data_IF_831582302092
#
_entry.id   IF_831582302092
#
_cell.length_a   1.000
_cell.length_b   1.000
_cell.length_c   1.000
_cell.angle_alpha   90.00
_cell.angle_beta   90.00
_cell.angle_gamma   90.00
#
_symmetry.space_group_name_H-M   'P 1'
#
loop_
_entity.id
_entity.type
_entity.pdbx_description
1 polymer ?
#
# COMPACT_ATOMS: atom_id res chain seq x y z
N UNK A 1 18.91 14.49 12.64
CA UNK A 1 18.45 15.86 11.79
C UNK A 1 17.33 15.73 12.08
N UNK A 2 16.19 17.30 11.82
CA UNK A 2 15.12 17.56 11.48
C UNK A 2 14.68 17.09 10.07
N UNK A 3 13.45 15.96 9.61
CA UNK A 3 13.19 15.71 8.21
C UNK A 3 11.81 16.20 8.76
N UNK A 4 11.59 17.03 7.66
CA UNK A 4 10.08 16.82 7.50
C UNK A 4 9.18 16.25 6.32
N UNK A 5 7.93 15.92 6.58
CA UNK A 5 7.27 15.59 5.20
C UNK A 5 6.08 14.90 5.53
N UNK A 6 5.12 14.82 4.54
CA UNK A 6 4.15 14.77 5.16
C UNK A 6 3.31 13.20 4.99
N UNK A 7 3.07 12.22 5.75
CA UNK A 7 2.17 11.06 6.34
C UNK A 7 1.09 11.28 6.37
N UNK A 8 0.02 10.77 5.60
CA UNK A 8 -1.43 10.16 5.48
C UNK A 8 -1.99 11.49 5.62
N UNK A 9 -1.38 12.75 5.11
CA UNK A 9 -1.81 14.18 4.94
C UNK A 9 -2.14 15.03 5.74
N UNK A 10 -1.24 14.25 6.94
CA UNK A 10 -0.39 15.54 7.90
C UNK A 10 0.72 15.82 8.38
N UNK A 11 1.06 17.22 8.05
CA UNK A 11 2.48 17.09 7.68
C UNK A 11 2.99 17.27 9.36
N UNK A 12 4.41 16.33 9.16
CA UNK A 12 5.46 15.81 10.39
C UNK A 12 6.64 16.33 10.36
N UNK A 13 7.35 16.60 11.56
CA UNK A 13 8.93 16.42 11.67
C UNK A 13 9.46 15.55 12.60
N UNK A 14 9.88 15.00 11.81
CA UNK A 14 11.03 13.56 12.64
C UNK A 14 12.36 13.94 12.80
N UNK A 15 12.81 13.49 13.98
CA UNK A 15 14.29 13.67 13.88
C UNK A 15 15.01 12.25 14.05
N UNK A 16 15.92 12.15 12.80
CA UNK A 16 16.51 10.77 12.11
C UNK A 16 17.61 10.93 11.44
N UNK A 17 19.03 9.84 11.73
CA UNK A 17 19.88 9.92 10.76
C UNK A 17 19.15 9.64 9.09
N UNK A 18 19.47 10.66 8.24
CA UNK A 18 19.10 11.04 7.19
C UNK A 18 19.61 9.61 6.23
N UNK A 19 19.70 8.32 6.14
CA UNK A 19 20.11 7.39 5.88
C UNK A 19 19.32 5.93 6.36
N UNK A 20 19.06 6.47 7.53
CA UNK A 20 17.00 5.57 8.08
C UNK A 20 16.11 5.18 7.50
N UNK A 21 16.16 3.85 7.41
CA UNK A 21 15.26 3.50 6.97
C UNK A 21 13.86 3.58 7.07
N UNK A 22 13.12 4.25 6.04
CA UNK A 22 11.25 5.06 6.00
C UNK A 22 10.45 4.10 7.33
N UNK A 23 11.08 2.82 7.29
CA UNK A 23 10.32 2.27 7.82
C UNK A 23 10.12 2.01 9.20
N UNK A 24 11.36 2.83 9.89
CA UNK A 24 11.77 2.60 11.55
C UNK A 24 11.13 3.72 11.90
N UNK A 25 10.91 4.86 10.86
CA UNK A 25 10.08 6.36 11.05
C UNK A 25 8.86 6.43 11.27
N UNK A 26 8.19 5.51 10.02
CA UNK A 26 6.74 5.20 10.35
C UNK A 26 6.53 4.62 11.58
N UNK A 27 7.29 3.00 11.62
CA UNK A 27 6.60 2.16 12.78
C UNK A 27 6.95 3.03 14.46
N UNK A 28 8.27 3.62 15.07
CA UNK A 28 9.08 3.98 15.65
C UNK A 28 8.64 4.75 16.16
N UNK A 29 7.99 6.39 15.38
CA UNK A 29 8.68 7.73 15.96
C UNK A 29 6.99 8.07 15.76
N UNK A 30 6.37 7.53 14.58
CA UNK A 30 5.10 7.74 14.30
C UNK A 30 3.75 7.01 14.62
N UNK A 31 4.02 5.60 14.81
CA UNK A 31 3.73 4.93 15.84
C UNK A 31 2.27 4.05 14.42
N UNK A 32 2.93 4.09 13.57
CA UNK A 32 2.21 3.63 12.28
C UNK A 32 2.28 2.02 11.88
N UNK A 33 1.82 0.97 12.35
CA UNK A 33 2.54 -0.25 12.76
C UNK A 33 1.67 -1.29 11.70
N UNK A 34 0.83 -0.87 10.97
CA UNK A 34 0.42 -1.63 9.85
C UNK A 34 1.82 -1.97 8.80
N UNK A 35 2.45 -1.13 8.71
CA UNK A 35 3.74 -1.21 7.57
C UNK A 35 4.42 -2.30 8.12
N UNK A 36 4.77 -3.32 7.98
CA UNK A 36 5.67 -4.69 8.61
C UNK A 36 6.91 -4.64 7.82
N UNK A 37 7.67 -4.91 9.04
CA UNK A 37 9.26 -5.26 9.03
C UNK A 37 9.21 -6.88 8.15
N UNK A 38 9.64 -7.42 7.49
CA UNK A 38 9.78 -8.51 7.09
C UNK A 38 11.62 -8.98 6.52
N UNK A 39 11.80 -8.66 5.23
CA UNK A 39 13.41 -9.38 4.29
C UNK A 39 14.21 -8.18 4.77
N UNK A 40 14.16 -6.74 5.36
CA UNK A 40 14.63 -5.95 5.33
C UNK A 40 15.46 -5.79 4.36
N UNK A 41 15.31 -6.42 2.95
CA UNK A 41 16.07 -6.13 1.81
C UNK A 41 15.44 -6.07 0.77
N UNK A 42 14.22 -5.41 0.75
CA UNK A 42 13.12 -5.02 -0.73
C UNK A 42 12.58 -6.28 -1.22
N UNK A 43 12.75 -7.83 -0.91
CA UNK A 43 11.82 -8.50 -1.46
C UNK A 43 10.52 -9.15 -1.43
N UNK A 44 10.57 -8.84 -0.15
CA UNK A 44 9.12 -9.52 0.27
C UNK A 44 7.82 -8.98 0.44
N UNK A 45 8.07 -7.32 0.58
CA UNK A 45 6.25 -6.21 0.21
C UNK A 45 5.85 -6.12 1.01
N UNK A 46 6.25 -6.88 2.29
CA UNK A 46 5.45 -6.21 3.21
C UNK A 46 5.75 -5.19 4.31
N UNK A 47 6.71 -4.69 3.40
CA UNK A 47 6.88 -2.83 3.90
C UNK A 47 6.37 -1.87 3.16
N UNK A 48 5.44 -2.18 2.18
CA UNK A 48 4.86 -0.97 0.61
C UNK A 48 3.96 0.08 1.70
N UNK A 49 5.06 0.94 1.05
CA UNK A 49 3.83 2.19 0.93
C UNK A 49 4.26 3.09 -0.24
N UNK A 50 3.40 4.06 -0.15
CA UNK A 50 3.41 5.12 -1.39
C UNK A 50 4.19 6.19 -1.06
N UNK A 51 5.03 6.69 -1.97
CA UNK A 51 5.56 7.66 -1.93
C UNK A 51 5.76 8.43 -2.87
N UNK A 52 4.58 9.87 -2.76
CA UNK A 52 4.29 10.45 -3.86
C UNK A 52 3.52 9.77 -4.92
N UNK A 53 2.77 8.92 -4.34
CA UNK A 53 1.55 7.60 -5.28
C UNK A 53 2.64 6.81 -5.85
N UNK A 54 3.97 6.87 -5.64
CA UNK A 54 4.62 5.39 -6.47
C UNK A 54 4.94 4.54 -5.16
N UNK A 55 4.49 2.95 -5.37
CA UNK A 55 4.63 1.92 -4.30
C UNK A 55 6.26 1.60 -4.36
N UNK A 56 6.86 1.82 -2.77
CA UNK A 56 7.77 2.06 -2.48
C UNK A 56 8.45 0.68 -1.53
N UNK A 57 9.24 0.35 -1.08
CA UNK A 57 10.06 -0.63 -0.19
C UNK A 57 10.69 0.38 0.54
N UNK A 58 9.43 0.74 1.54
CA UNK A 58 10.19 1.38 3.05
C UNK A 58 11.51 0.66 3.42
N UNK A 59 12.16 -0.35 4.15
CA UNK A 59 12.73 -0.77 4.49
C UNK A 59 14.17 -0.99 3.89
N UNK A 60 13.94 -0.41 2.93
CA UNK A 60 15.46 -0.05 1.82
C UNK A 60 14.83 1.47 1.43
N UNK A 61 14.34 2.37 1.54
CA UNK A 61 14.19 3.68 1.19
C UNK A 61 14.57 4.18 2.46
N UNK A 62 16.06 5.28 2.37
CA UNK A 62 16.28 6.03 3.75
C UNK A 62 14.75 7.17 3.80
N UNK A 63 14.95 7.50 5.28
CA UNK A 63 14.17 8.53 5.69
C UNK A 63 14.02 9.91 4.26
N UNK A 64 15.31 10.35 4.56
CA UNK A 64 15.82 11.44 3.46
C UNK A 64 15.54 11.68 1.97
N UNK A 65 15.16 10.65 1.44
CA UNK A 65 14.23 10.48 0.19
C UNK A 65 12.75 11.08 0.14
N UNK A 66 11.97 11.00 1.65
CA UNK A 66 10.87 11.26 1.95
C UNK A 66 10.63 13.07 2.18
N UNK A 67 12.23 13.74 2.26
CA UNK A 67 11.96 14.81 2.47
C UNK A 67 11.12 15.67 1.89
N UNK A 68 10.05 16.11 2.17
CA UNK A 68 8.95 17.11 1.53
C UNK A 68 8.16 16.37 0.68
N UNK A 69 8.28 15.35 0.97
CA UNK A 69 7.33 14.56 -0.11
C UNK A 69 6.16 13.82 0.71
N UNK A 70 5.30 13.06 -0.09
CA UNK A 70 3.96 12.92 0.74
C UNK A 70 3.97 11.30 0.70
N UNK A 71 3.85 10.43 1.59
CA UNK A 71 4.69 8.94 2.00
C UNK A 71 2.45 8.80 2.73
N UNK A 72 2.25 7.93 2.01
CA UNK A 72 0.94 7.03 2.37
C UNK A 72 1.09 5.71 2.76
N UNK A 73 0.21 5.11 3.90
CA UNK A 73 0.57 3.75 4.95
C UNK A 73 -0.71 3.61 4.63
N UNK A 74 -1.09 1.97 4.73
CA UNK A 74 -2.13 1.06 4.58
C UNK A 74 -3.14 1.96 5.73
N UNK A 75 -2.42 2.77 6.88
CA UNK A 75 -3.65 3.02 8.11
C UNK A 75 -4.54 4.39 7.39
N UNK A 76 -3.37 5.02 6.13
CA UNK A 76 -4.11 6.54 5.20
C UNK A 76 -4.39 5.88 3.87
N UNK A 77 -4.71 4.54 3.59
CA UNK A 77 -5.15 4.43 2.28
C UNK A 77 -6.25 4.67 2.42
N UNK A 78 -7.25 4.72 3.35
CA UNK A 78 -9.01 5.21 3.43
C UNK A 78 -9.03 5.13 5.21
N UNK A 79 -9.21 6.36 5.91
CA UNK A 79 -9.14 6.43 7.07
C UNK A 79 -10.48 5.20 8.06
N UNK A 80 -11.09 5.07 7.18
CA UNK A 80 -12.41 4.15 8.00
C UNK A 80 -12.19 2.50 6.72
N UNK A 81 -11.24 2.28 6.57
CA UNK A 81 -10.60 1.09 5.98
C UNK A 81 -12.00 0.84 4.31
N UNK A 82 -12.49 1.87 3.97
CA UNK A 82 -13.72 1.86 2.97
C UNK A 82 -12.95 1.61 1.36
N UNK A 83 -11.80 1.69 1.31
CA UNK A 83 -11.06 2.11 -0.31
C UNK A 83 -11.73 0.34 -0.77
N UNK A 84 -12.08 0.34 -1.72
CA UNK A 84 -12.56 -1.30 -2.99
C UNK A 84 -11.56 -1.74 -2.69
N UNK A 85 -10.29 -2.07 -2.32
CA UNK A 85 -8.86 -2.94 -1.89
C UNK A 85 -9.56 -3.04 -0.74
N UNK A 86 -9.75 -2.97 0.37
CA UNK A 86 -9.81 -3.62 1.75
C UNK A 86 -11.13 -4.07 1.95
N UNK A 87 -12.46 -3.87 1.42
CA UNK A 87 -13.68 -3.91 0.96
C UNK A 87 -13.45 -5.48 0.49
N UNK A 88 -12.92 -5.50 -0.86
CA UNK A 88 -12.85 -6.92 -1.43
C UNK A 88 -11.64 -8.03 -0.81
N UNK A 89 -10.89 -7.47 0.04
CA UNK A 89 -10.00 -8.27 0.80
C UNK A 89 -10.97 -8.93 2.22
N UNK A 90 -12.14 -8.30 2.65
CA UNK A 90 -12.87 -9.18 3.25
C UNK A 90 -13.90 -9.53 2.84
N UNK A 91 -14.46 -9.12 1.95
CA UNK A 91 -15.10 -9.46 0.95
C UNK A 91 -15.13 -11.56 0.39
N UNK A 92 -13.27 -11.59 0.03
CA UNK A 92 -12.76 -12.63 -0.61
C UNK A 92 -12.37 -13.50 0.80
N UNK A 93 -12.44 -12.78 1.71
CA UNK A 93 -11.60 -13.55 3.21
C UNK A 93 -10.01 -14.08 2.59
N UNK A 94 -9.20 -12.72 2.36
CA UNK A 94 -7.98 -12.86 2.21
C UNK A 94 -6.95 -13.46 2.89
N UNK A 95 -7.62 -12.80 3.78
CA UNK A 95 -6.47 -12.63 5.04
C UNK A 95 -6.56 -14.33 5.70
N UNK A 96 -5.11 -14.88 6.45
CA UNK A 96 -4.95 -15.19 7.17
C UNK A 96 -4.38 -15.40 8.04
N UNK A 97 -2.90 -15.13 8.49
CA UNK A 97 -2.01 -14.28 9.71
C UNK A 97 -2.27 -13.37 9.54
N UNK A 98 -2.35 -11.97 8.26
CA UNK A 98 -3.35 -10.88 8.17
C UNK A 98 -1.44 -10.45 8.37
N UNK A 99 -0.08 -10.75 8.34
CA UNK A 99 0.88 -10.54 8.52
C UNK A 99 1.40 -9.37 6.89
N UNK A 100 1.04 -9.66 5.97
CA UNK A 100 1.42 -9.43 4.55
C UNK A 100 0.84 -8.50 3.98
N UNK A 101 -0.72 -8.34 4.60
CA UNK A 101 -1.62 -7.61 3.80
C UNK A 101 -1.59 -6.47 3.74
N UNK A 102 -1.52 -5.52 4.63
CA UNK A 102 -0.96 -4.24 4.59
C UNK A 102 -0.23 -4.25 3.08
N UNK A 103 1.29 -5.03 3.11
CA UNK A 103 1.99 -4.34 1.87
C UNK A 103 1.12 -4.94 0.80
N UNK A 104 0.46 -5.91 0.71
CA UNK A 104 -0.16 -6.36 -0.31
C UNK A 104 -1.25 -5.38 -1.30
N UNK A 105 -1.92 -5.20 -0.20
CA UNK A 105 -2.94 -4.03 -0.73
C UNK A 105 -2.46 -2.40 -1.13
N UNK A 106 -0.93 -2.55 -0.76
CA UNK A 106 -0.55 -1.01 -0.83
C UNK A 106 0.24 -1.06 -2.39
N UNK A 107 0.58 -2.39 -2.75
CA UNK A 107 0.91 -2.66 -3.76
C UNK A 107 0.13 -2.69 -4.99
N UNK A 108 -1.48 -3.81 -4.60
CA UNK A 108 -1.94 -3.26 -5.49
C UNK A 108 -2.68 -2.10 -5.95
N UNK A 109 -2.94 -1.23 -4.48
CA UNK A 109 -3.74 0.07 -4.92
C UNK A 109 -2.62 0.79 -6.17
N UNK A 110 -1.27 0.66 -5.92
CA UNK A 110 0.05 1.12 -7.30
C UNK A 110 -0.46 0.31 -8.33
N UNK A 111 -0.93 -0.66 -8.30
CA UNK A 111 -1.42 -1.48 -9.57
C UNK A 111 -2.80 -0.80 -9.90
N UNK A 112 -3.54 -0.62 -9.57
CA UNK A 112 -4.95 -0.29 -9.97
C UNK A 112 -4.82 1.25 -10.51
N UNK A 113 -3.96 1.83 -9.51
CA UNK A 113 -4.06 3.48 -10.12
C UNK A 113 -3.47 4.11 -11.56
N UNK A 114 -2.43 2.55 -12.02
CA UNK A 114 -1.61 2.72 -13.14
C UNK A 114 -2.58 1.66 -14.24
N UNK A 115 -3.25 0.70 -13.68
CA UNK A 115 -3.73 -0.37 -14.68
C UNK A 115 -4.96 -0.18 -13.79
N UNK A 116 -6.50 0.27 -14.20
CA UNK A 116 -7.70 -0.20 -13.92
C UNK A 116 -8.16 -1.34 -13.74
N UNK A 117 -8.14 -1.91 -14.82
CA UNK A 117 -8.21 -3.28 -15.49
C UNK A 117 -7.20 -4.25 -15.85
N UNK A 118 -6.48 -4.60 -14.45
CA UNK A 118 -5.77 -5.56 -15.26
C UNK A 118 -6.02 -6.89 -15.23
N UNK A 119 -5.21 -6.90 -16.28
CA UNK A 119 -4.94 -9.03 -16.29
C UNK A 119 -4.66 -9.57 -15.32
N UNK A 120 -4.36 -10.98 -15.76
CA UNK A 120 -4.03 -11.94 -14.39
C UNK A 120 -2.51 -11.93 -14.42
N UNK A 121 -2.29 -11.91 -15.71
CA UNK A 121 -0.59 -12.11 -16.08
C UNK A 121 0.00 -10.05 -15.41
N UNK A 122 -1.06 -9.56 -15.77
CA UNK A 122 -0.66 -7.89 -14.99
C UNK A 122 -0.60 -7.98 -13.48
N UNK A 123 -1.64 -8.53 -12.85
CA UNK A 123 -1.45 -8.84 -11.70
C UNK A 123 -0.25 -9.74 -11.31
N UNK A 124 -0.12 -10.87 -11.63
CA UNK A 124 0.76 -11.56 -11.08
C UNK A 124 2.28 -11.11 -11.49
N UNK A 125 2.29 -10.17 -12.40
CA UNK A 125 3.85 -9.22 -12.68
C UNK A 125 4.11 -8.24 -11.59
N UNK A 126 3.30 -7.36 -11.14
CA UNK A 126 3.05 -6.15 -9.80
C UNK A 126 3.23 -7.19 -8.68
N UNK A 127 2.70 -8.00 -8.30
CA UNK A 127 2.34 -9.02 -7.41
C UNK A 127 3.44 -10.15 -6.81
N UNK A 128 4.37 -10.34 -7.68
CA UNK A 128 5.23 -11.23 -7.36
C UNK A 128 5.71 -11.23 -6.51
N UNK A 129 6.71 -9.68 -5.97
CA UNK A 129 7.44 -9.46 -5.34
C UNK A 129 6.61 -9.06 -3.85
N UNK A 130 5.78 -8.98 -3.36
CA UNK A 130 4.95 -9.27 -2.71
C UNK A 130 4.41 -10.46 -1.93
N UNK A 131 5.67 -11.49 -0.80
CA UNK A 131 5.06 -12.60 -0.75
C UNK A 131 4.17 -12.90 0.88
N UNK A 132 3.48 -13.91 0.37
CA UNK A 132 2.66 -14.58 1.34
C UNK A 132 2.62 -15.81 1.70
N UNK A 133 3.40 -16.26 2.97
CA UNK A 133 3.66 -17.82 3.50
C UNK A 133 2.65 -18.30 3.57
N UNK A 134 1.37 -17.99 3.94
CA UNK A 134 -0.04 -18.35 3.87
C UNK A 134 -0.57 -18.62 2.92
N UNK A 135 0.03 -18.05 1.53
CA UNK A 135 -0.14 -19.08 0.06
C UNK A 135 -1.33 -18.44 -0.28
N UNK A 136 -2.55 -17.58 0.09
CA UNK A 136 -3.30 -17.13 -0.25
C UNK A 136 -3.27 -16.24 -1.58
N UNK A 137 -2.48 -16.30 -2.69
CA UNK A 137 -2.45 -16.02 -3.97
C UNK A 137 -3.65 -16.11 -4.69
N UNK A 138 -4.35 -16.75 -4.55
CA UNK A 138 -5.72 -16.89 -5.97
C UNK A 138 -6.96 -15.82 -5.24
N UNK A 139 -7.27 -15.96 -3.59
CA UNK A 139 -7.94 -15.21 -3.16
C UNK A 139 -7.26 -13.36 -3.06
N UNK A 140 -6.35 -12.90 -3.13
CA UNK A 140 -5.68 -12.05 -3.59
C UNK A 140 -5.83 -11.06 -4.71
N UNK A 141 -5.75 -11.82 -5.64
CA UNK A 141 -6.24 -12.03 -7.33
C UNK A 141 -7.56 -11.67 -7.59
N UNK A 142 -8.49 -12.84 -6.70
CA UNK A 142 -9.69 -12.41 -7.08
C UNK A 142 -10.40 -10.91 -6.31
N UNK A 143 -9.82 -10.50 -5.40
CA UNK A 143 -10.02 -9.73 -4.61
C UNK A 143 -9.69 -7.84 -5.05
N UNK A 144 -8.34 -8.36 -6.27
CA UNK A 144 -7.73 -7.44 -6.64
C UNK A 144 -9.07 -7.37 -8.20
N UNK A 145 -9.40 -8.21 -8.61
CA UNK A 145 -10.36 -8.03 -9.75
C UNK A 145 -11.67 -7.44 -9.89
N UNK A 146 -12.08 -7.40 -8.23
CA UNK A 146 -13.67 -6.87 -7.66
C UNK A 146 -12.91 -5.94 -7.44
N UNK A 147 -12.06 -5.46 -6.63
CA UNK A 147 -11.69 -3.87 -6.14
C UNK A 147 -11.81 -3.15 -7.89
N UNK A 148 -10.98 -4.07 -8.94
CA UNK A 148 -11.21 -3.23 -10.28
C UNK A 148 -12.14 -2.72 -10.22
N UNK A 149 -13.31 -3.27 -10.23
CA UNK A 149 -14.86 -3.19 -10.88
C UNK A 149 -15.51 -2.17 -10.41
N UNK A 150 -15.30 -2.65 -8.94
CA UNK A 150 -16.20 -1.62 -7.83
C UNK A 150 -15.52 -0.01 -8.27
N UNK A 151 -14.04 0.24 -8.62
CA UNK A 151 -13.54 1.25 -8.61
C UNK A 151 -13.89 1.96 -10.00
N UNK A 152 -13.65 1.06 -11.05
CA UNK A 152 -14.49 1.33 -12.42
C UNK A 152 -16.24 2.23 -12.29
N UNK A 153 -16.77 1.01 -11.39
CA UNK A 153 -18.47 1.59 -11.73
C UNK A 153 -18.65 3.16 -11.16
N UNK A 154 -17.76 2.96 -9.69
CA UNK A 154 -17.72 4.74 -9.21
C UNK A 154 -16.99 5.54 -9.90
N UNK A 155 -16.11 5.67 -10.81
CA UNK A 155 -15.73 6.71 -11.57
C UNK A 155 -16.82 6.80 -13.18
N UNK A 156 -17.73 5.95 -13.48
CA UNK A 156 -18.79 6.42 -14.74
C UNK A 156 -19.51 7.51 -13.79
N UNK A 157 -19.41 8.45 -14.74
CA UNK A 157 -20.73 9.72 -13.94
C UNK A 157 -22.19 9.35 -14.69
N UNK A 158 -22.84 9.08 -13.61
CA UNK A 158 -24.41 9.25 -13.90
C UNK A 158 -24.88 9.83 -14.92
N UNK A 159 -24.49 9.36 -16.19
CA UNK A 159 -25.54 9.95 -17.45
C UNK A 159 -26.89 10.22 -17.37
N UNK A 160 -26.88 12.41 -17.04
CA UNK A 160 -28.32 12.49 -17.15
C UNK A 160 -28.89 11.57 -18.16
N UNK A 161 -29.63 11.21 -17.72
CA UNK A 161 -31.25 10.85 -18.47
C UNK A 161 -32.17 12.18 -18.49
N UNK A 162 -31.89 13.01 -19.77
CA UNK A 162 -33.11 14.11 -20.09
C UNK A 162 -33.77 13.91 -20.97
#
# INVERSE_FOLDING_TARGET
>A
MSISLTVNGKAVSVDAPADMPLLWVIREQLDLVGTKFGCGRSQCGACTVHLNGAAVRSCVTPVSRAAGANVTTIEGLSPEGSHALQRAWIEHDVAQCGYCQGGQIMAAAALLAKTPHPTDAQIDTAMNTNLCRCSTYPRIRAAIHTAAKTLSASATPAQKEG
#
